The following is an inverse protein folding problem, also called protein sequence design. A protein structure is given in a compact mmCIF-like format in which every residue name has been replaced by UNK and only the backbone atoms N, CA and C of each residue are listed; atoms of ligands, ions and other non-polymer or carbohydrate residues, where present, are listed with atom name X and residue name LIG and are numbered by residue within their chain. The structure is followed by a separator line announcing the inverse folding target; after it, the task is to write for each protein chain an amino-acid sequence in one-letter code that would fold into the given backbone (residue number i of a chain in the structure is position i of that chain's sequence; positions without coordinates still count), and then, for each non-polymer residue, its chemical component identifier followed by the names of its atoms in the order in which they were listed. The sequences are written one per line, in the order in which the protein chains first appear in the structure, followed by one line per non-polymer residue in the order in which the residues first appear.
data_IF_042821535679
#
_entry.id   IF_042821535679
#
_cell.length_a   1.000
_cell.length_b   1.000
_cell.length_c   1.000
_cell.angle_alpha   90.00
_cell.angle_beta   90.00
_cell.angle_gamma   90.00
#
_symmetry.space_group_name_H-M   'P 1'
#
loop_
_entity.id
_entity.type
_entity.pdbx_description
1 polymer ?
#
# COMPACT_ATOMS: atom_id res chain seq x y z
N UNK A 1 4.82 7.16 -9.76
CA UNK A 1 4.34 6.44 -8.45
C UNK A 1 2.34 6.82 -8.50
N UNK A 2 1.94 5.63 -7.97
CA UNK A 2 0.26 5.83 -8.23
C UNK A 2 -0.34 6.28 -7.48
N UNK A 3 -0.64 7.11 -7.24
CA UNK A 3 -1.48 7.90 -6.04
C UNK A 3 -1.99 7.05 -5.06
N UNK A 4 -2.65 6.43 -5.29
CA UNK A 4 -3.26 5.51 -4.43
C UNK A 4 -2.42 4.86 -3.43
N UNK A 5 -1.25 4.49 -4.05
CA UNK A 5 -0.21 3.90 -3.32
C UNK A 5 0.43 4.73 -2.40
N UNK A 6 0.98 6.32 -2.72
CA UNK A 6 0.85 7.60 -1.70
C UNK A 6 0.16 7.34 -0.86
N UNK A 7 -1.16 7.39 -0.66
CA UNK A 7 -2.26 7.86 -0.15
C UNK A 7 -2.37 6.88 0.85
N UNK A 8 -1.99 5.55 0.57
CA UNK A 8 -1.99 4.45 1.64
C UNK A 8 -0.83 4.28 2.59
N UNK A 9 0.36 4.63 1.69
CA UNK A 9 1.43 4.66 2.66
C UNK A 9 0.94 5.82 4.09
N UNK A 10 0.98 6.89 3.21
CA UNK A 10 0.62 8.24 4.03
C UNK A 10 -0.39 7.93 5.38
N UNK A 11 -1.19 6.86 5.03
CA UNK A 11 -2.41 6.73 6.12
C UNK A 11 -2.09 5.65 7.04
N UNK A 12 -0.59 4.90 6.74
CA UNK A 12 -0.19 4.00 7.40
C UNK A 12 0.77 4.45 7.85
N UNK A 13 1.67 5.44 7.53
CA UNK A 13 2.68 5.97 8.27
C UNK A 13 1.77 6.99 9.82
N UNK A 14 0.68 7.45 9.50
CA UNK A 14 0.17 7.86 9.92
C UNK A 14 -0.61 6.98 11.64
N UNK A 15 -0.77 5.65 11.04
CA UNK A 15 -1.26 4.93 12.10
C UNK A 15 0.37 4.79 13.10
N UNK A 16 1.30 4.80 12.62
CA UNK A 16 2.60 4.55 13.54
C UNK A 16 3.31 3.55 12.86
N UNK A 17 3.09 3.39 11.33
CA UNK A 17 4.25 2.65 10.60
C UNK A 17 5.65 3.55 10.18
N UNK A 18 6.03 3.09 9.96
CA UNK A 18 7.57 3.60 9.04
C UNK A 18 7.29 3.39 7.60
N UNK A 19 8.09 4.60 6.99
CA UNK A 19 7.86 4.61 5.49
C UNK A 19 8.21 3.24 4.93
N UNK A 20 8.95 2.44 5.50
CA UNK A 20 9.54 1.52 4.92
C UNK A 20 8.26 0.28 5.27
N UNK A 21 8.04 0.27 6.14
CA UNK A 21 6.87 -0.62 6.54
C UNK A 21 5.22 -0.44 5.63
N UNK A 22 4.90 0.60 5.62
CA UNK A 22 3.95 1.34 4.99
C UNK A 22 3.96 0.92 3.55
N UNK A 23 5.26 1.25 3.03
CA UNK A 23 5.14 0.85 1.49
C UNK A 23 5.14 -0.68 1.32
N UNK A 24 5.41 -1.22 2.00
CA UNK A 24 5.66 -2.82 2.19
C UNK A 24 4.50 -3.21 2.54
N UNK A 25 3.64 -3.01 3.56
CA UNK A 25 2.03 -3.26 3.62
C UNK A 25 0.83 -2.32 2.55
N UNK A 26 1.54 -1.58 1.84
CA UNK A 26 0.49 -1.16 0.68
C UNK A 26 0.43 -1.69 -0.69
N UNK A 27 2.07 -2.50 -0.93
CA UNK A 27 2.23 -2.69 -2.18
C UNK A 27 1.49 -4.44 -2.03
N UNK A 28 1.87 -4.58 -0.78
CA UNK A 28 1.46 -6.01 -0.75
C UNK A 28 -0.53 -6.15 -0.91
N UNK A 29 -1.01 -5.03 -0.07
CA UNK A 29 -2.54 -4.78 -0.37
C UNK A 29 -2.67 -4.50 -2.18
N UNK A 30 -2.39 -3.96 -2.80
CA UNK A 30 -2.30 -3.13 -4.11
C UNK A 30 -2.41 -4.56 -5.07
N UNK A 31 -1.13 -5.64 -4.51
CA UNK A 31 -0.95 -6.67 -5.47
C UNK A 31 -1.83 -7.29 -5.69
N UNK A 32 -2.66 -7.73 -4.60
CA UNK A 32 -3.44 -8.23 -3.82
C UNK A 32 -4.76 -8.08 -4.75
N UNK A 33 -5.13 -6.80 -4.49
CA UNK A 33 -6.45 -6.55 -5.37
C UNK A 33 -6.02 -6.42 -7.10
N UNK A 34 -5.05 -6.50 -7.33
CA UNK A 34 -4.76 -6.45 -8.92
C UNK A 34 -5.30 -7.92 -9.06
N UNK A 35 -4.07 -8.89 -8.15
CA UNK A 35 -4.41 -10.46 -8.74
C UNK A 35 -5.88 -10.69 -8.84
N UNK A 36 -6.80 -10.46 -8.01
CA UNK A 36 -7.68 -10.77 -8.10
C UNK A 36 -8.66 -11.00 -9.10
N UNK A 37 -8.52 -9.91 -9.95
CA UNK A 37 -9.05 -9.70 -11.67
C UNK A 37 -8.95 -10.41 -12.49
N UNK A 38 -7.21 -11.53 -12.20
CA UNK A 38 -6.89 -11.99 -12.73
C UNK A 38 -8.06 -13.10 -13.11
N UNK A 39 -7.83 -13.71 -12.09
CA UNK A 39 -8.76 -15.08 -11.98
C UNK A 39 -9.15 -15.26 -12.08
#
# INVERSE_FOLDING_TARGET
MPKKLERCVKDVIKSGQTKSGAYAICTASINKSKKKGKK
#
